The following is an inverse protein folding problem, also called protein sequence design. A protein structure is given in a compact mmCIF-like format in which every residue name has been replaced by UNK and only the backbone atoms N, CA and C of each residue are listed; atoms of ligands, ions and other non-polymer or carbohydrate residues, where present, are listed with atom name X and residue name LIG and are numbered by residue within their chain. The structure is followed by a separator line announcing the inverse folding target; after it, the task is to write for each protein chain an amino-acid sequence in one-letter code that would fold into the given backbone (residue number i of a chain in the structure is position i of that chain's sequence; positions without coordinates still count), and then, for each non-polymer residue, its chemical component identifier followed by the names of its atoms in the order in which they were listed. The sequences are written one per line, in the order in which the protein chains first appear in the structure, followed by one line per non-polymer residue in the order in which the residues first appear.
data_IF_104848212857
#
_entry.id   IF_104848212857
#
_cell.length_a   1.000
_cell.length_b   1.000
_cell.length_c   1.000
_cell.angle_alpha   90.00
_cell.angle_beta   90.00
_cell.angle_gamma   90.00
#
_symmetry.space_group_name_H-M   'P 1'
#
loop_
_entity.id
_entity.type
_entity.pdbx_description
1 polymer ?
#
# COMPACT_ATOMS: atom_id res chain seq x y z
N UNK A 1 11.33 -0.02 5.01
CA UNK A 1 11.44 0.42 6.99
C UNK A 1 11.39 -0.11 8.06
N UNK A 2 11.93 -0.76 8.78
CA UNK A 2 11.27 -0.83 10.14
C UNK A 2 12.27 -0.52 11.23
N UNK A 3 11.83 1.01 11.48
CA UNK A 3 12.42 2.02 12.97
C UNK A 3 12.24 1.21 14.27
N UNK A 4 12.94 0.88 14.93
CA UNK A 4 13.32 0.35 16.48
C UNK A 4 13.42 1.93 17.42
N UNK A 5 12.64 1.80 18.19
CA UNK A 5 12.65 2.77 18.71
C UNK A 5 13.18 2.35 20.47
N UNK A 6 14.23 3.02 20.98
CA UNK A 6 14.96 2.67 21.96
C UNK A 6 14.63 3.19 23.52
N UNK A 7 14.22 2.94 24.37
CA UNK A 7 13.61 3.82 25.55
C UNK A 7 14.55 4.78 26.06
N UNK A 8 16.24 4.97 25.66
CA UNK A 8 17.41 5.59 25.69
C UNK A 8 17.32 6.63 24.81
N UNK A 9 16.68 8.22 25.45
CA UNK A 9 16.90 9.51 25.01
C UNK A 9 16.85 9.54 23.08
N UNK A 10 15.82 9.02 22.27
CA UNK A 10 15.95 8.71 20.91
C UNK A 10 16.87 8.47 20.16
N UNK A 11 17.20 7.00 20.85
CA UNK A 11 17.99 6.03 19.64
C UNK A 11 17.02 5.42 18.58
N UNK A 12 17.51 5.24 17.50
CA UNK A 12 16.90 4.78 16.37
C UNK A 12 17.29 4.05 15.55
N UNK A 13 17.23 2.46 15.84
CA UNK A 13 18.02 1.64 15.64
C UNK A 13 17.05 1.20 13.85
N UNK A 14 17.73 0.81 12.97
CA UNK A 14 16.85 0.73 11.67
C UNK A 14 17.22 -0.65 11.25
N UNK A 15 16.34 -1.76 10.75
CA UNK A 15 16.13 -2.81 10.22
C UNK A 15 16.09 -2.96 8.70
N UNK A 16 16.77 -3.57 7.94
CA UNK A 16 17.05 -3.47 6.89
C UNK A 16 17.91 -4.31 6.03
N UNK A 17 16.69 -5.38 4.49
CA UNK A 17 17.56 -6.51 4.63
C UNK A 17 18.11 -5.82 3.17
N UNK A 18 18.63 -4.52 2.77
CA UNK A 18 18.52 -3.79 1.38
C UNK A 18 19.66 -2.71 2.06
N UNK A 19 20.87 -3.44 1.44
CA UNK A 19 22.08 -2.76 1.56
C UNK A 19 22.60 -1.10 0.72
N UNK A 20 21.57 -1.40 -0.45
CA UNK A 20 21.62 -0.45 -1.53
C UNK A 20 20.35 0.98 -1.56
N UNK A 21 20.37 1.50 -0.07
CA UNK A 21 19.32 2.35 0.28
C UNK A 21 19.56 3.49 1.18
N UNK A 22 19.66 3.99 0.50
CA UNK A 22 19.88 5.99 1.70
C UNK A 22 19.53 5.40 2.82
N UNK A 23 18.58 4.74 3.28
CA UNK A 23 18.11 4.76 4.73
C UNK A 23 19.55 3.60 5.24
N UNK A 24 20.06 3.25 4.88
CA UNK A 24 20.79 2.29 5.37
C UNK A 24 22.24 3.09 5.16
N UNK A 25 22.50 4.09 5.14
CA UNK A 25 23.25 4.81 5.05
C UNK A 25 24.55 5.05 6.63
N UNK A 26 25.43 4.99 6.90
CA UNK A 26 25.71 4.96 8.14
C UNK A 26 25.43 5.98 9.47
N UNK A 27 24.92 6.77 8.64
CA UNK A 27 24.58 8.28 9.39
C UNK A 27 22.88 8.42 9.59
N UNK A 28 22.13 7.51 8.97
CA UNK A 28 20.70 7.34 9.13
C UNK A 28 19.94 7.12 10.71
N UNK A 29 20.61 6.21 11.10
CA UNK A 29 20.58 5.32 12.13
C UNK A 29 21.38 5.30 13.31
N UNK A 30 21.26 4.87 14.55
CA UNK A 30 22.07 4.94 15.59
C UNK A 30 22.87 3.35 15.20
N UNK A 31 22.21 2.63 15.28
CA UNK A 31 22.25 0.82 15.09
C UNK A 31 21.25 0.74 13.53
N UNK A 32 22.56 -0.16 12.64
CA UNK A 32 21.62 -0.87 11.83
C UNK A 32 21.82 -2.12 11.78
N UNK A 33 20.48 -2.91 11.08
CA UNK A 33 20.60 -4.54 11.66
C UNK A 33 20.49 -4.73 9.91
N UNK A 34 21.28 -5.62 9.51
CA UNK A 34 20.91 -6.43 8.05
C UNK A 34 20.47 -7.28 8.37
N UNK A 35 19.74 -7.57 8.43
CA UNK A 35 18.86 -9.49 8.42
C UNK A 35 17.69 -9.60 7.64
N UNK A 36 17.24 -11.01 7.07
CA UNK A 36 15.97 -11.11 6.56
C UNK A 36 14.72 -10.23 7.08
N UNK A 37 13.52 -9.54 6.79
CA UNK A 37 12.85 -9.04 6.89
C UNK A 37 11.25 -10.13 7.42
N UNK A 38 11.94 -11.47 8.36
CA UNK A 38 11.36 -12.43 9.14
C UNK A 38 11.00 -11.91 10.22
N UNK A 39 9.60 -12.90 10.87
CA UNK A 39 9.31 -12.52 12.59
C UNK A 39 10.30 -12.65 13.27
N UNK A 40 11.21 -13.74 13.28
CA UNK A 40 11.22 -14.85 14.00
C UNK A 40 13.08 -13.73 14.79
N UNK A 41 13.09 -13.27 13.30
CA UNK A 41 15.06 -12.48 13.37
C UNK A 41 14.91 -11.25 13.53
N UNK A 42 13.30 -10.42 13.38
CA UNK A 42 12.70 -8.75 14.01
C UNK A 42 12.59 -8.98 15.45
N UNK A 43 11.90 -10.42 15.83
CA UNK A 43 11.82 -10.32 17.39
C UNK A 43 13.16 -10.84 17.77
N UNK A 44 14.05 -11.13 17.77
CA UNK A 44 15.50 -11.50 18.06
C UNK A 44 16.30 -10.01 18.50
N UNK A 45 16.15 -9.27 17.62
CA UNK A 45 16.48 -8.11 17.71
C UNK A 45 15.52 -7.06 18.30
N UNK A 46 14.23 -7.62 18.48
CA UNK A 46 13.57 -6.34 19.56
C UNK A 46 13.74 -7.08 21.32
N UNK A 47 14.02 -8.20 21.13
CA UNK A 47 14.07 -9.05 22.31
C UNK A 47 15.37 -8.55 22.87
N UNK A 48 16.44 -8.46 22.44
CA UNK A 48 17.88 -7.97 22.13
C UNK A 48 17.82 -5.93 22.55
N UNK A 49 17.41 -5.52 21.96
CA UNK A 49 16.95 -3.85 22.16
C UNK A 49 16.21 -3.55 22.89
N UNK A 50 15.30 -4.34 23.24
CA UNK A 50 13.93 -3.80 24.18
C UNK A 50 13.73 -2.34 23.95
N UNK A 51 13.53 -1.88 22.65
CA UNK A 51 12.70 -0.79 21.94
C UNK A 51 11.57 -0.35 22.81
N UNK A 52 10.91 0.88 22.43
CA UNK A 52 9.30 1.07 23.36
C UNK A 52 8.81 1.24 22.43
N UNK A 53 8.69 0.71 20.82
CA UNK A 53 8.20 0.34 20.17
C UNK A 53 8.51 -0.42 18.87
N UNK A 54 8.15 -0.43 17.65
CA UNK A 54 8.39 -0.73 15.97
C UNK A 54 7.76 0.35 15.24
N UNK A 55 8.36 1.02 14.42
CA UNK A 55 7.52 1.38 13.53
C UNK A 55 7.21 0.62 11.91
N UNK A 56 6.60 0.04 11.39
CA UNK A 56 6.36 -0.87 9.94
C UNK A 56 6.13 -0.25 8.58
N UNK A 57 5.31 1.50 9.02
CA UNK A 57 4.96 1.63 7.92
C UNK A 57 5.79 2.36 6.99
N UNK A 58 7.10 2.86 6.86
CA UNK A 58 8.08 2.96 6.32
C UNK A 58 8.98 2.65 5.12
N UNK A 59 8.39 1.12 5.43
CA UNK A 59 9.10 0.31 4.51
C UNK A 59 8.24 -0.61 3.52
N UNK A 60 7.41 -0.17 2.87
CA UNK A 60 6.36 -0.30 1.91
C UNK A 60 5.95 -1.91 2.93
N UNK A 61 5.47 -2.52 1.34
CA UNK A 61 4.11 -4.26 1.76
C UNK A 61 5.28 -4.73 2.96
N UNK A 62 6.60 -5.23 3.04
CA UNK A 62 7.40 -6.14 3.48
C UNK A 62 6.92 -5.95 5.43
N UNK A 63 7.53 -5.08 5.91
CA UNK A 63 6.99 -4.98 7.02
C UNK A 63 6.13 -4.47 7.39
N UNK A 64 5.14 -4.41 6.42
CA UNK A 64 3.71 -4.16 6.81
C UNK A 64 2.97 -5.42 6.97
N UNK A 65 3.45 -6.88 6.12
CA UNK A 65 3.12 -7.87 6.49
C UNK A 65 3.28 -8.37 7.87
N UNK A 66 4.54 -8.09 8.44
CA UNK A 66 4.65 -8.73 10.22
C UNK A 66 4.28 -7.51 10.91
N UNK A 67 2.98 -6.60 10.78
CA UNK A 67 2.08 -5.58 11.89
C UNK A 67 1.03 -7.05 12.34
N UNK A 68 0.58 -7.59 12.09
CA UNK A 68 -0.39 -8.45 12.61
C UNK A 68 0.50 -9.70 13.97
N UNK A 69 1.53 -10.34 13.24
CA UNK A 69 2.15 -11.38 14.20
C UNK A 69 2.96 -10.29 15.18
N UNK A 70 3.40 -8.77 14.89
CA UNK A 70 3.75 -8.57 16.53
C UNK A 70 2.94 -7.73 16.89
N UNK A 71 1.96 -7.03 16.53
CA UNK A 71 1.03 -6.97 17.60
C UNK A 71 0.35 -8.48 18.09
N UNK A 72 0.29 -9.65 17.21
CA UNK A 72 -0.20 -10.46 18.62
C UNK A 72 0.80 -10.69 19.62
N UNK A 73 2.09 -10.66 19.20
CA UNK A 73 3.45 -10.83 20.29
C UNK A 73 3.48 -9.98 20.90
N UNK A 74 2.14 -9.00 21.14
CA UNK A 74 2.48 -7.83 21.96
C UNK A 74 3.30 -6.47 22.17
N UNK A 75 4.02 -6.37 20.55
CA UNK A 75 4.87 -5.70 20.52
C UNK A 75 3.96 -4.64 20.01
N UNK A 76 4.80 -3.32 20.68
CA UNK A 76 4.06 -1.74 20.76
C UNK A 76 4.77 -1.36 19.53
N UNK A 77 3.40 -1.46 18.09
CA UNK A 77 3.32 -0.81 17.04
C UNK A 77 3.65 0.90 17.58
N UNK A 78 4.45 1.60 16.51
CA UNK A 78 4.09 3.05 16.42
C UNK A 78 3.72 3.73 15.53
N UNK A 79 3.23 4.74 15.52
CA UNK A 79 2.78 5.93 14.69
C UNK A 79 1.56 5.48 14.37
N UNK A 80 1.11 4.71 13.00
CA UNK A 80 -0.33 4.01 13.06
C UNK A 80 -0.30 3.03 13.56
N UNK A 81 -1.67 2.53 14.73
CA UNK A 81 -1.81 1.41 15.25
C UNK A 81 -1.97 0.23 13.91
N UNK A 82 -2.38 -1.37 14.69
CA UNK A 82 -2.72 -2.67 13.86
C UNK A 82 -3.98 -2.44 13.79
N UNK A 83 -4.78 -2.16 14.05
CA UNK A 83 -6.41 -1.63 13.66
C UNK A 83 -6.18 -1.04 12.55
N UNK A 84 -5.75 0.27 12.42
CA UNK A 84 -6.28 1.43 11.60
C UNK A 84 -5.45 0.76 10.10
N UNK A 85 -4.18 -0.13 10.21
CA UNK A 85 -3.26 -0.53 9.34
C UNK A 85 -4.12 -1.66 8.56
N UNK A 86 -4.38 -2.68 9.29
CA UNK A 86 -5.34 -3.16 8.42
C UNK A 86 -6.78 -2.98 8.19
N UNK A 87 -7.36 -2.05 8.56
CA UNK A 87 -8.49 -1.05 7.99
C UNK A 87 -8.14 -0.74 6.78
N UNK A 88 -6.81 0.02 6.51
CA UNK A 88 -6.02 0.48 5.37
C UNK A 88 -5.55 -0.24 3.97
N UNK A 89 -5.51 -1.82 4.80
CA UNK A 89 -5.01 -3.05 3.88
C UNK A 89 -5.96 -3.80 3.48
N UNK A 90 -6.71 -3.84 4.01
CA UNK A 90 -8.08 -4.51 3.69
C UNK A 90 -8.91 -4.23 3.60
N UNK A 91 -9.51 -4.61 2.00
CA UNK A 91 -10.40 -3.67 0.84
C UNK A 91 -11.85 -3.63 1.43
N UNK A 92 -12.38 -4.68 2.14
CA UNK A 92 -13.85 -4.52 1.95
C UNK A 92 -13.88 -3.38 3.32
N UNK A 93 -13.09 -3.01 4.50
CA UNK A 93 -13.01 -2.29 5.51
C UNK A 93 -12.89 -0.93 5.00
N UNK A 94 -11.62 -1.60 4.61
CA UNK A 94 -11.14 1.05 3.82
C UNK A 94 -12.49 1.34 2.87
N UNK A 95 -13.15 0.00 1.84
CA UNK A 95 -14.55 0.29 1.04
C UNK A 95 -15.24 0.79 1.68
N UNK A 96 -15.82 0.15 2.91
CA UNK A 96 -16.86 0.36 4.09
C UNK A 96 -16.12 2.16 4.86
N UNK A 97 -15.22 2.08 5.30
CA UNK A 97 -14.41 3.71 5.37
C UNK A 97 -15.15 4.90 4.41
N UNK A 98 -14.72 4.71 3.18
CA UNK A 98 -14.47 5.68 2.35
C UNK A 98 -16.17 5.86 1.96
N UNK A 99 -16.61 4.88 2.48
CA UNK A 99 -18.40 5.44 2.01
C UNK A 99 -18.84 5.53 3.50
N UNK A 100 -18.17 5.44 4.50
CA UNK A 100 -18.69 6.02 5.59
C UNK A 100 -18.51 7.51 5.86
N UNK A 101 -17.14 8.22 5.53
CA UNK A 101 -16.51 9.33 5.06
C UNK A 101 -17.41 10.39 4.20
N UNK A 102 -17.96 9.29 2.89
CA UNK A 102 -18.36 10.44 2.25
C UNK A 102 -17.53 10.33 0.69
N UNK A 103 -16.58 9.58 0.82
CA UNK A 103 -15.36 10.00 -0.16
C UNK A 103 -15.61 8.74 -1.20
N UNK A 104 -15.43 8.99 -2.68
CA UNK A 104 -15.63 8.64 -3.93
C UNK A 104 -14.12 7.74 -3.81
N UNK A 105 -14.76 6.75 -5.18
CA UNK A 105 -13.51 5.54 -4.77
C UNK A 105 -14.07 5.09 -6.37
N UNK A 106 -13.32 4.41 -6.96
CA UNK A 106 -13.73 3.34 -8.42
C UNK A 106 -14.30 2.49 -8.08
N UNK A 107 -15.36 2.44 -8.78
CA UNK A 107 -16.43 1.26 -8.90
C UNK A 107 -15.67 0.28 -9.41
N UNK A 108 -15.88 -0.67 -8.31
CA UNK A 108 -14.81 -1.82 -8.40
C UNK A 108 -16.18 -3.45 -7.86
N UNK A 109 -15.83 -4.51 -8.10
CA UNK A 109 -16.10 -5.59 -8.09
C UNK A 109 -15.01 -6.89 -8.12
N UNK A 110 -15.68 -7.82 -7.22
CA UNK A 110 -15.14 -9.34 -7.23
C UNK A 110 -15.43 -10.28 -7.57
N UNK A 111 -14.91 -11.04 -8.63
CA UNK A 111 -15.14 -12.03 -9.44
C UNK A 111 -14.55 -13.45 -9.37
N UNK A 112 -15.51 -14.18 -9.35
CA UNK A 112 -14.73 -15.66 -9.24
C UNK A 112 -15.19 -17.03 -9.95
N UNK A 113 -16.37 -16.38 -10.80
CA UNK A 113 -16.54 -16.71 -12.67
C UNK A 113 -16.42 -15.78 -13.24
N UNK A 114 -16.42 -16.08 -15.11
CA UNK A 114 -16.63 -15.50 -15.79
C UNK A 114 -18.06 -14.87 -15.85
N UNK A 115 -18.75 -15.44 -15.55
CA UNK A 115 -20.36 -14.42 -15.53
C UNK A 115 -20.24 -13.42 -14.47
N UNK A 116 -20.05 -13.91 -12.98
CA UNK A 116 -19.65 -12.74 -12.17
C UNK A 116 -18.61 -11.53 -12.81
N UNK A 117 -17.79 -11.71 -13.64
CA UNK A 117 -16.87 -10.87 -13.96
C UNK A 117 -17.72 -9.75 -15.37
N UNK A 118 -18.37 -11.23 -16.40
CA UNK A 118 -19.31 -10.00 -17.29
C UNK A 118 -20.08 -8.83 -16.70
N UNK A 119 -21.04 -9.61 -15.37
CA UNK A 119 -22.01 -8.93 -14.91
C UNK A 119 -21.50 -7.44 -14.28
N UNK A 120 -20.28 -7.04 -13.72
CA UNK A 120 -19.67 -6.57 -13.24
C UNK A 120 -18.83 -5.51 -14.13
N UNK A 121 -18.27 -6.16 -14.96
CA UNK A 121 -18.06 -5.16 -16.22
C UNK A 121 -18.83 -4.50 -17.34
N UNK A 122 -20.11 -5.01 -16.80
CA UNK A 122 -21.33 -4.19 -17.15
C UNK A 122 -21.89 -3.30 -16.51
N UNK A 123 -21.98 -3.66 -14.94
CA UNK A 123 -22.20 -2.39 -14.43
C UNK A 123 -20.78 -1.02 -14.26
N UNK A 124 -19.22 -1.56 -14.19
CA UNK A 124 -18.86 -0.69 -14.29
C UNK A 124 -18.48 0.16 -15.60
N UNK A 125 -18.78 -0.81 -16.57
CA UNK A 125 -18.30 0.30 -18.05
C UNK A 125 -16.97 -0.09 -18.27
N UNK A 126 -16.45 -0.48 -19.60
CA UNK A 126 -15.41 -0.57 -19.86
C UNK A 126 -14.79 1.10 -20.42
N UNK A 127 -13.20 0.95 -20.50
CA UNK A 127 -12.29 0.40 -20.16
C UNK A 127 -12.29 0.20 -18.48
N UNK A 128 -12.06 -1.51 -18.30
CA UNK A 128 -11.83 -1.88 -16.65
C UNK A 128 -10.46 -1.95 -16.73
N UNK A 129 -9.93 -2.23 -15.30
CA UNK A 129 -8.67 -2.80 -14.91
C UNK A 129 -9.13 -3.92 -14.08
N UNK A 130 -8.33 -5.14 -14.53
CA UNK A 130 -8.51 -6.56 -14.25
C UNK A 130 -7.27 -7.15 -13.67
N UNK A 131 -7.27 -7.79 -11.91
CA UNK A 131 -6.04 -8.52 -11.69
C UNK A 131 -6.48 -9.39 -11.12
N UNK A 132 -5.66 -10.19 -10.78
CA UNK A 132 -6.11 -11.46 -9.81
C UNK A 132 -5.56 -10.90 -8.20
N UNK A 133 -5.94 -11.68 -7.21
CA UNK A 133 -5.95 -10.90 -5.45
C UNK A 133 -4.91 -10.87 -5.15
N UNK A 134 -3.98 -11.67 -5.58
CA UNK A 134 -2.26 -11.92 -4.94
C UNK A 134 -1.40 -12.64 -5.83
N UNK A 135 -1.16 -11.56 -6.79
CA UNK A 135 -0.18 -11.19 -7.69
C UNK A 135 1.08 -10.23 -7.17
N UNK A 136 2.14 -10.62 -6.61
CA UNK A 136 3.59 -9.88 -6.79
C UNK A 136 3.86 -9.28 -7.96
N UNK A 137 3.96 -7.54 -7.97
CA UNK A 137 4.45 -6.93 -8.59
C UNK A 137 4.23 -6.52 -10.07
N UNK A 138 2.98 -6.39 -10.58
CA UNK A 138 1.85 -5.72 -11.39
C UNK A 138 2.03 -7.17 -12.29
N UNK A 139 2.80 -8.39 -12.40
CA UNK A 139 2.27 -9.72 -13.45
C UNK A 139 0.69 -9.94 -13.54
N UNK A 140 0.40 -9.72 -14.24
CA UNK A 140 -1.24 -10.00 -14.95
C UNK A 140 -2.26 -8.68 -14.28
N UNK A 141 -1.73 -7.70 -14.35
CA UNK A 141 -2.88 -6.82 -14.22
C UNK A 141 -2.86 -5.97 -15.99
N UNK A 142 -3.82 -5.77 -15.96
CA UNK A 142 -4.45 -5.67 -17.51
C UNK A 142 -5.72 -4.35 -17.62
N UNK A 143 -5.46 -3.71 -18.75
CA UNK A 143 -6.56 -3.11 -19.12
C UNK A 143 -7.21 -3.45 -19.75
N UNK A 144 -8.72 -3.69 -19.82
CA UNK A 144 -9.56 -4.35 -21.16
C UNK A 144 -10.62 -4.10 -21.04
N UNK A 145 -10.62 -3.18 -22.63
CA UNK A 145 -11.30 -2.53 -23.16
C UNK A 145 -12.58 -3.36 -24.11
N UNK A 146 -13.10 -4.29 -24.04
CA UNK A 146 -13.93 -4.98 -24.43
C UNK A 146 -14.22 -6.76 -23.70
N UNK A 147 -15.54 -6.99 -23.67
CA UNK A 147 -15.88 -8.17 -23.74
C UNK A 147 -15.36 -9.27 -23.76
N UNK A 148 -15.07 -9.49 -24.74
CA UNK A 148 -14.07 -10.50 -25.61
C UNK A 148 -12.68 -10.36 -25.21
N UNK A 149 -12.28 -9.68 -24.72
CA UNK A 149 -10.76 -9.30 -24.69
C UNK A 149 -10.55 -9.87 -22.59
N UNK A 150 -12.20 -9.48 -21.87
CA UNK A 150 -12.13 -9.94 -20.47
C UNK A 150 -12.49 -11.49 -20.33
N UNK A 151 -13.06 -12.16 -21.43
CA UNK A 151 -13.06 -13.48 -21.70
C UNK A 151 -11.41 -14.24 -21.33
N UNK A 152 -10.90 -13.68 -22.21
CA UNK A 152 -9.84 -13.94 -22.72
C UNK A 152 -8.65 -13.92 -21.24
N UNK A 153 -8.42 -12.72 -20.84
CA UNK A 153 -7.91 -12.29 -19.89
C UNK A 153 -8.62 -13.47 -18.17
N UNK A 154 -9.93 -13.47 -18.11
CA UNK A 154 -10.35 -14.18 -17.34
C UNK A 154 -9.74 -15.53 -16.98
N UNK A 155 -9.71 -16.41 -18.28
CA UNK A 155 -9.09 -17.95 -18.43
C UNK A 155 -8.05 -17.60 -18.02
N UNK A 156 -7.36 -17.01 -18.49
CA UNK A 156 -5.61 -16.68 -17.70
C UNK A 156 -5.33 -16.43 -16.27
N UNK A 157 -6.06 -15.73 -16.55
CA UNK A 157 -5.74 -15.14 -14.32
C UNK A 157 -6.40 -16.21 -13.13
N UNK A 158 -7.35 -17.07 -13.69
CA UNK A 158 -7.86 -17.96 -13.01
C UNK A 158 -6.87 -19.20 -12.95
N UNK A 159 -5.97 -18.99 -14.09
CA UNK A 159 -4.96 -20.54 -13.98
C UNK A 159 -3.88 -19.64 -13.35
N UNK A 160 -3.76 -18.31 -12.42
CA UNK A 160 -2.58 -17.92 -12.12
C UNK A 160 -3.15 -17.98 -10.43
N UNK A 161 -4.16 -17.72 -10.27
CA UNK A 161 -4.85 -17.78 -9.33
C UNK A 161 -6.12 -18.63 -8.67
N UNK A 162 -5.89 -19.87 -8.95
CA UNK A 162 -7.51 -20.77 -8.89
C UNK A 162 -8.35 -20.80 -7.69
N UNK A 163 -7.53 -20.28 -7.05
CA UNK A 163 -8.55 -20.50 -5.44
C UNK A 163 -8.62 -18.61 -4.61
N UNK A 164 -8.26 -17.96 -5.78
CA UNK A 164 -8.55 -16.76 -4.74
C UNK A 164 -9.43 -15.47 -6.25
N UNK A 165 -10.36 -14.50 -5.98
CA UNK A 165 -11.41 -14.16 -6.81
C UNK A 165 -10.11 -12.81 -7.62
N UNK A 166 -10.78 -12.88 -8.70
CA UNK A 166 -10.56 -11.90 -9.53
C UNK A 166 -10.92 -10.41 -9.48
N UNK A 167 -10.37 -9.36 -9.25
CA UNK A 167 -10.52 -7.99 -9.09
C UNK A 167 -10.81 -7.26 -10.29
N UNK A 168 -12.06 -6.59 -10.42
CA UNK A 168 -11.92 -5.60 -11.29
C UNK A 168 -12.83 -4.17 -11.13
N UNK A 169 -11.67 -3.42 -11.34
CA UNK A 169 -11.83 -1.80 -10.97
C UNK A 169 -12.22 -1.18 -12.53
N UNK A 170 -12.62 -0.04 -12.14
CA UNK A 170 -12.93 1.31 -12.79
C UNK A 170 -11.52 1.77 -13.25
N UNK A 171 -11.40 1.57 -14.35
CA UNK A 171 -10.16 2.27 -14.92
C UNK A 171 -10.52 3.38 -15.53
N UNK A 172 -9.81 4.93 -14.55
CA UNK A 172 -9.92 5.75 -14.86
C UNK A 172 -8.92 6.47 -15.60
N UNK A 173 -9.35 6.73 -17.38
CA UNK A 173 -8.59 7.24 -18.14
C UNK A 173 -8.27 8.46 -17.93
N UNK A 174 -7.02 9.02 -18.20
CA UNK A 174 -6.06 10.50 -18.18
C UNK A 174 -6.72 11.37 -16.73
N UNK A 175 -6.55 10.22 -15.73
CA UNK A 175 -6.53 10.50 -14.24
C UNK A 175 -5.09 11.31 -13.85
N UNK A 176 -4.74 12.27 -13.33
CA UNK A 176 -3.09 12.78 -12.83
C UNK A 176 -3.37 12.49 -11.37
N UNK A 177 -2.16 11.32 -10.58
CA UNK A 177 -2.24 10.62 -10.09
C UNK A 177 -1.48 11.73 -8.74
N UNK A 178 -2.00 11.79 -7.60
CA UNK A 178 -1.69 12.58 -6.65
C UNK A 178 -1.37 11.51 -5.00
N UNK A 179 -0.19 12.32 -4.64
CA UNK A 179 0.33 11.46 -3.67
C UNK A 179 0.20 12.43 -2.01
N UNK A 180 -0.46 12.70 -0.91
CA UNK A 180 -0.52 13.19 0.00
C UNK A 180 -0.19 12.70 0.98
N UNK A 181 0.72 12.65 1.72
CA UNK A 181 1.12 13.03 2.82
C UNK A 181 0.95 13.61 3.99
N UNK A 182 0.15 12.76 5.05
CA UNK A 182 -0.34 13.16 6.36
C UNK A 182 0.39 13.10 7.56
N UNK A 183 0.50 13.90 8.44
CA UNK A 183 1.12 13.82 9.50
C UNK A 183 0.23 13.95 10.96
N UNK A 184 0.02 12.72 12.00
CA UNK A 184 -1.29 12.93 12.62
C UNK A 184 -0.62 12.73 14.28
N UNK A 185 -0.71 13.49 15.17
CA UNK A 185 -0.51 13.37 16.47
C UNK A 185 -1.95 12.83 17.68
N UNK A 186 -2.59 12.21 16.59
CA UNK A 186 -3.63 11.63 17.65
C UNK A 186 -4.85 12.28 17.78
N UNK A 187 -4.85 13.71 17.41
CA UNK A 187 -6.12 14.40 17.79
C UNK A 187 -6.29 15.41 16.65
N UNK A 188 -5.15 16.11 15.87
CA UNK A 188 -5.24 16.41 14.78
C UNK A 188 -4.55 15.79 13.73
N UNK A 189 -4.96 15.72 12.22
CA UNK A 189 -3.79 15.25 11.22
C UNK A 189 -3.73 16.58 10.55
N UNK A 190 -2.39 17.22 9.86
CA UNK A 190 -1.99 17.66 8.64
C UNK A 190 -1.32 17.23 7.51
N UNK A 191 -1.57 17.86 6.58
CA UNK A 191 -1.25 17.74 5.58
C UNK A 191 0.72 18.18 5.55
N UNK A 192 1.13 17.07 5.63
CA UNK A 192 2.67 17.31 5.08
C UNK A 192 3.52 17.71 3.93
N UNK A 193 2.76 17.24 2.99
CA UNK A 193 3.11 17.36 1.43
C UNK A 193 2.07 16.53 0.76
N UNK A 194 2.10 17.46 -0.48
CA UNK A 194 1.42 16.76 -1.77
C UNK A 194 1.97 16.62 -2.99
N UNK A 195 2.15 15.68 -3.35
CA UNK A 195 3.25 15.22 -4.66
C UNK A 195 2.35 15.13 -5.95
N UNK A 196 2.57 15.65 -6.99
CA UNK A 196 1.86 15.85 -8.25
C UNK A 196 2.76 14.38 -9.20
N UNK A 197 2.17 13.30 -9.81
CA UNK A 197 3.15 12.32 -10.72
C UNK A 197 3.36 13.37 -11.38
N UNK A 198 4.54 13.31 -12.49
CA UNK A 198 4.67 13.38 -14.00
C UNK A 198 4.25 12.64 -14.57
N UNK A 199 4.55 11.36 -14.49
CA UNK A 199 3.92 10.16 -15.46
C UNK A 199 2.32 9.95 -15.23
N UNK A 200 1.73 9.53 -16.26
CA UNK A 200 0.66 8.97 -16.26
C UNK A 200 0.07 8.41 -15.30
N UNK A 201 -1.40 8.52 -15.09
CA UNK A 201 -2.02 7.48 -13.89
C UNK A 201 -1.59 5.79 -14.44
N UNK A 202 -1.85 4.54 -13.32
CA UNK A 202 -1.27 3.59 -13.34
C UNK A 202 0.19 3.65 -14.02
N UNK A 203 0.89 4.03 -13.65
CA UNK A 203 2.57 3.83 -13.89
C UNK A 203 2.67 3.87 -12.05
N UNK A 204 3.56 2.47 -11.51
CA UNK A 204 3.85 2.44 -10.39
C UNK A 204 4.33 3.58 -9.72
N UNK A 205 4.73 3.77 -8.82
CA UNK A 205 4.63 5.07 -7.75
C UNK A 205 6.13 5.33 -7.74
N UNK A 206 6.98 4.17 -7.62
CA UNK A 206 8.15 4.08 -7.48
C UNK A 206 9.23 4.05 -8.66
N UNK A 207 8.21 4.16 -9.87
CA UNK A 207 8.47 4.36 -11.38
C UNK A 207 7.94 5.71 -11.66
N UNK A 208 7.68 6.41 -11.23
CA UNK A 208 7.14 7.90 -11.05
C UNK A 208 7.77 8.94 -10.90
N UNK A 209 8.32 10.31 -11.37
CA UNK A 209 8.78 11.22 -10.68
C UNK A 209 7.52 12.30 -10.06
N UNK A 210 8.21 13.31 -8.96
CA UNK A 210 6.68 13.55 -8.55
C UNK A 210 7.23 15.06 -8.46
N UNK A 211 6.27 16.25 -8.75
CA UNK A 211 6.97 17.58 -8.39
C UNK A 211 6.34 17.90 -7.18
N UNK A 212 6.95 18.49 -6.02
CA UNK A 212 6.37 18.63 -4.39
C UNK A 212 6.84 20.23 -4.82
N UNK A 213 6.30 21.55 -4.58
CA UNK A 213 4.74 21.33 -4.72
C UNK A 213 4.35 20.91 -5.91
N UNK A 214 2.85 20.54 -5.93
CA UNK A 214 2.34 20.34 -7.12
C UNK A 214 2.35 21.70 -8.52
N UNK A 215 2.16 20.93 -9.51
CA UNK A 215 2.50 22.36 -10.57
C UNK A 215 1.13 22.46 -11.48
N UNK A 216 0.17 21.15 -11.50
CA UNK A 216 -0.80 21.50 -12.49
C UNK A 216 -1.92 21.55 -12.05
N UNK A 217 -2.14 21.33 -10.38
CA UNK A 217 -3.20 21.28 -9.92
C UNK A 217 -3.87 22.83 -8.99
N UNK A 218 -5.38 22.87 -9.20
CA UNK A 218 -5.76 24.15 -8.99
C UNK A 218 -5.56 24.67 -7.47
N UNK A 219 -5.30 25.87 -7.17
CA UNK A 219 -5.96 26.51 -5.43
C UNK A 219 -6.94 25.20 -5.01
N UNK A 220 -7.93 25.52 -5.55
CA UNK A 220 -9.55 24.79 -5.12
C UNK A 220 -9.31 22.94 -5.03
N UNK A 221 -8.46 22.43 -5.32
CA UNK A 221 -8.19 21.03 -5.19
C UNK A 221 -7.06 21.11 -3.86
N UNK A 222 -6.38 22.06 -3.97
CA UNK A 222 -5.53 21.33 -2.47
C UNK A 222 -5.80 22.89 -1.43
N UNK A 223 -6.69 23.16 -1.45
CA UNK A 223 -8.02 23.96 -0.17
C UNK A 223 -9.06 22.93 0.40
#
# INVERSE_FOLDING_TARGET
YGCLVGSEMCIRDRYNCNPETVSTDYDTSDRLYFEPLTFEDVMHVIELEKPIGVIVQLGGQTPLKLAKRLHDAGVQLLGTDFESIDRAEDRELFAAMLNKLGLQQPVNGTARSLEEALKIAKRIGYPILVRPSYVLGGRAMVVVESEDRLEEFFAEAIKVSPDHPVLIDQFLSNAVEIDVDLLGDGEKAEVAGVMEHIERAGIHSGDSACSLPPFGLGQDILE
#
